data_IF_052838331741
#
_entry.id   IF_052838331741
#
_cell.length_a   1.000
_cell.length_b   1.000
_cell.length_c   1.000
_cell.angle_alpha   90.00
_cell.angle_beta   90.00
_cell.angle_gamma   90.00
#
_symmetry.space_group_name_H-M   'P 1'
#
loop_
_entity.id
_entity.type
_entity.pdbx_description
1 polymer ?
#
# COMPACT_ATOMS: atom_id res chain seq x y z
N UNK A 1 3.46 -19.02 -10.43
CA UNK A 1 4.07 -20.49 -10.37
C UNK A 1 5.45 -20.26 -11.55
N UNK A 2 5.39 -19.59 -12.23
CA UNK A 2 6.86 -19.24 -12.89
C UNK A 2 7.98 -18.92 -12.30
N UNK A 3 7.69 -18.19 -11.94
CA UNK A 3 8.91 -17.64 -10.56
C UNK A 3 9.64 -18.29 -10.07
N UNK A 4 8.66 -19.53 -9.40
CA UNK A 4 8.89 -20.40 -8.63
C UNK A 4 9.81 -21.21 -9.62
N UNK A 5 9.42 -21.71 -10.94
CA UNK A 5 9.84 -22.59 -11.77
C UNK A 5 11.82 -22.06 -11.78
N UNK A 6 11.30 -20.91 -12.24
CA UNK A 6 12.59 -20.58 -12.39
C UNK A 6 13.99 -20.17 -11.50
N UNK A 7 13.40 -20.38 -10.10
CA UNK A 7 14.55 -20.60 -9.18
C UNK A 7 14.26 -19.37 -7.59
N UNK A 8 13.27 -18.67 -8.24
CA UNK A 8 13.08 -17.67 -7.50
C UNK A 8 12.47 -18.11 -5.97
N UNK A 9 12.84 -17.86 -5.05
CA UNK A 9 12.43 -18.19 -3.49
C UNK A 9 11.25 -17.70 -3.05
N UNK A 10 10.58 -18.19 -2.69
CA UNK A 10 8.94 -17.68 -1.84
C UNK A 10 9.39 -15.90 -1.46
N UNK A 11 10.22 -15.76 -0.46
CA UNK A 11 10.22 -14.48 0.06
C UNK A 11 10.48 -13.40 -1.29
N UNK A 12 11.10 -14.22 -2.54
CA UNK A 12 11.04 -12.96 -3.74
C UNK A 12 10.30 -12.60 -4.31
N UNK A 13 8.52 -13.26 -3.78
CA UNK A 13 7.49 -13.30 -4.46
C UNK A 13 6.56 -12.16 -3.81
N UNK A 14 5.99 -11.06 -4.14
CA UNK A 14 5.13 -10.63 -3.71
C UNK A 14 3.94 -10.61 -4.94
N UNK A 15 2.90 -10.75 -4.49
CA UNK A 15 1.63 -10.77 -5.54
C UNK A 15 0.60 -9.48 -4.54
N UNK A 16 0.29 -8.82 -5.29
CA UNK A 16 -0.77 -7.51 -5.03
C UNK A 16 -1.95 -7.87 -5.29
N UNK A 17 -2.97 -7.63 -4.62
CA UNK A 17 -4.54 -7.26 -5.72
C UNK A 17 -5.34 -5.77 -4.56
N UNK A 18 -6.36 -5.70 -5.06
CA UNK A 18 -7.31 -4.84 -4.60
C UNK A 18 -7.95 -5.02 -3.40
N UNK A 19 -8.52 -6.48 -3.06
CA UNK A 19 -9.19 -7.21 -2.32
C UNK A 19 -8.68 -8.09 -1.43
N UNK A 20 -9.22 -8.24 0.00
CA UNK A 20 -8.82 -9.49 0.86
C UNK A 20 -9.66 -10.67 -0.02
N UNK A 21 -10.74 -10.72 -0.66
CA UNK A 21 -11.08 -11.54 -1.10
C UNK A 21 -10.71 -12.17 -1.86
N UNK A 22 -9.59 -11.43 -3.03
CA UNK A 22 -9.04 -12.35 -4.09
C UNK A 22 -7.88 -12.53 -3.60
N UNK A 23 -7.28 -11.94 -2.53
CA UNK A 23 -5.88 -12.26 -1.84
C UNK A 23 -5.75 -13.57 -1.53
N UNK A 24 -7.00 -14.14 -0.75
CA UNK A 24 -7.35 -15.61 -0.04
C UNK A 24 -7.57 -16.45 -1.33
N UNK A 25 -8.40 -15.85 -2.13
CA UNK A 25 -8.36 -16.59 -3.38
C UNK A 25 -7.31 -17.23 -3.97
N UNK A 26 -6.25 -16.39 -4.46
CA UNK A 26 -5.26 -16.11 -4.84
C UNK A 26 -4.05 -17.17 -4.30
N UNK A 27 -4.30 -17.21 -3.36
CA UNK A 27 -3.78 -18.40 -1.64
C UNK A 27 -4.30 -19.84 -2.00
N UNK A 28 -5.51 -19.97 -1.82
CA UNK A 28 -6.11 -20.96 -1.97
C UNK A 28 -5.51 -21.59 -3.41
N UNK A 29 -5.88 -20.79 -4.37
CA UNK A 29 -5.54 -21.22 -5.90
C UNK A 29 -3.75 -21.29 -6.05
N UNK A 30 -3.27 -20.91 -5.61
CA UNK A 30 -1.44 -21.36 -5.39
C UNK A 30 -1.35 -22.31 -4.94
N UNK A 31 -1.79 -22.58 -3.12
CA UNK A 31 -1.62 -24.12 -2.63
C UNK A 31 -2.15 -25.22 -3.30
N UNK A 32 -3.35 -24.91 -3.90
CA UNK A 32 -4.20 -26.25 -4.17
C UNK A 32 -3.61 -26.70 -5.60
N UNK A 33 -2.62 -25.62 -6.53
CA UNK A 33 -2.14 -25.99 -7.67
C UNK A 33 -0.57 -26.63 -7.21
N UNK A 34 -0.48 -26.44 -6.29
CA UNK A 34 1.07 -26.94 -5.48
C UNK A 34 0.95 -28.37 -4.83
N UNK A 35 -0.07 -28.41 -4.42
CA UNK A 35 -0.48 -29.77 -3.83
C UNK A 35 -0.79 -30.93 -4.72
N UNK A 36 -1.35 -30.39 -5.55
CA UNK A 36 -1.69 -31.34 -7.35
C UNK A 36 -0.47 -31.86 -7.63
N UNK A 37 0.43 -30.82 -7.94
CA UNK A 37 1.55 -31.36 -8.73
C UNK A 37 2.56 -31.93 -7.83
N UNK A 38 2.50 -31.90 -6.59
CA UNK A 38 3.35 -32.67 -5.83
C UNK A 38 2.80 -34.60 -6.01
N UNK A 39 1.47 -34.76 -5.76
CA UNK A 39 0.70 -35.57 -6.07
C UNK A 39 0.84 -36.83 -7.39
N UNK A 40 0.79 -35.49 -8.31
CA UNK A 40 0.58 -35.84 -10.08
C UNK A 40 1.35 -36.90 -10.27
N UNK A 41 1.57 -37.93 -10.88
CA UNK A 41 2.80 -38.41 -11.96
C UNK A 41 3.51 -37.43 -12.84
N UNK A 42 4.62 -37.85 -13.18
CA UNK A 42 5.53 -37.09 -14.54
C UNK A 42 4.50 -36.43 -15.83
N UNK A 43 3.98 -37.26 -16.08
CA UNK A 43 2.79 -37.03 -17.46
C UNK A 43 1.95 -36.11 -17.00
N UNK A 44 1.52 -36.14 -15.63
CA UNK A 44 0.39 -34.98 -15.41
C UNK A 44 1.05 -33.73 -15.01
N UNK A 45 1.80 -33.73 -14.26
CA UNK A 45 2.82 -32.28 -13.92
C UNK A 45 3.33 -31.79 -15.54
N UNK A 46 3.78 -32.58 -16.49
CA UNK A 46 3.97 -32.32 -17.61
C UNK A 46 3.32 -31.96 -18.44
N UNK A 47 2.44 -32.52 -18.58
CA UNK A 47 0.55 -31.75 -19.12
C UNK A 47 0.15 -30.28 -18.21
N UNK A 48 0.18 -30.30 -17.36
CA UNK A 48 -0.28 -29.31 -16.57
C UNK A 48 0.47 -28.00 -16.85
N UNK A 49 2.12 -28.30 -16.84
CA UNK A 49 3.09 -27.09 -17.51
C UNK A 49 2.69 -26.37 -18.59
N UNK A 50 2.44 -27.66 -19.79
CA UNK A 50 1.89 -27.48 -20.98
C UNK A 50 0.81 -26.55 -21.19
N UNK A 51 0.16 -26.81 -20.12
CA UNK A 51 -1.14 -25.97 -20.64
C UNK A 51 -1.29 -24.77 -19.95
N UNK A 52 -0.14 -24.37 -19.46
CA UNK A 52 0.34 -23.03 -19.09
C UNK A 52 1.77 -21.84 -19.62
N UNK A 53 2.32 -22.83 -20.78
CA UNK A 53 2.97 -22.46 -21.78
C UNK A 53 4.10 -22.43 -22.15
N UNK A 54 4.46 -23.68 -21.89
CA UNK A 54 5.80 -24.54 -22.09
C UNK A 54 5.90 -25.47 -22.88
N UNK A 55 7.18 -25.35 -23.82
CA UNK A 55 6.92 -26.37 -25.00
C UNK A 55 6.94 -28.39 -23.84
N UNK A 56 6.87 -28.87 -24.79
CA UNK A 56 6.98 -30.41 -24.14
C UNK A 56 8.35 -30.74 -23.95
N UNK A 57 9.17 -30.26 -24.28
CA UNK A 57 10.51 -30.23 -23.93
C UNK A 57 10.83 -29.40 -22.53
N UNK A 58 10.62 -28.52 -21.93
CA UNK A 58 10.36 -27.70 -21.10
C UNK A 58 9.95 -27.76 -19.79
N UNK A 59 8.73 -28.05 -20.19
CA UNK A 59 7.37 -29.24 -19.22
C UNK A 59 8.64 -30.38 -18.68
N UNK A 60 8.67 -31.00 -19.23
CA UNK A 60 9.55 -32.51 -19.12
C UNK A 60 10.65 -32.12 -18.30
N UNK A 61 11.56 -31.06 -18.35
CA UNK A 61 12.66 -31.09 -17.73
C UNK A 61 12.40 -30.09 -16.04
N UNK A 62 10.79 -29.67 -16.16
CA UNK A 62 10.64 -28.93 -15.12
C UNK A 62 10.10 -29.82 -14.34
N UNK A 63 10.14 -31.34 -14.60
CA UNK A 63 8.70 -31.90 -13.71
C UNK A 63 9.26 -32.07 -12.13
N UNK A 64 10.58 -32.48 -12.40
CA UNK A 64 11.11 -32.75 -10.97
C UNK A 64 10.99 -31.64 -9.76
N UNK A 65 11.50 -29.77 -10.61
CA UNK A 65 11.74 -28.61 -9.94
C UNK A 65 9.91 -28.59 -9.37
N UNK A 66 8.94 -28.81 -9.99
CA UNK A 66 7.54 -28.36 -9.73
C UNK A 66 6.97 -29.21 -8.88
N UNK A 67 7.14 -30.44 -9.35
CA UNK A 67 7.44 -31.31 -8.05
C UNK A 67 7.45 -30.90 -6.46
N UNK A 68 8.94 -30.97 -6.57
CA UNK A 68 9.10 -29.78 -5.35
C UNK A 68 8.41 -28.48 -4.64
N UNK A 69 7.75 -28.04 -5.69
CA UNK A 69 7.57 -26.56 -5.25
C UNK A 69 6.57 -26.33 -4.24
N UNK A 70 5.77 -27.72 -3.98
CA UNK A 70 5.02 -27.69 -2.49
C UNK A 70 5.79 -27.41 -1.15
N UNK A 71 6.72 -28.66 -1.12
CA UNK A 71 7.25 -28.22 -0.09
C UNK A 71 8.06 -27.13 0.30
N UNK A 72 8.48 -26.76 -0.81
CA UNK A 72 9.57 -25.26 -1.12
C UNK A 72 8.87 -24.25 -0.24
N UNK A 73 7.37 -24.36 -0.44
CA UNK A 73 6.83 -23.03 -0.27
C UNK A 73 5.85 -23.19 1.00
N UNK A 74 5.87 -24.44 1.75
CA UNK A 74 4.83 -24.72 2.88
C UNK A 74 6.30 -24.51 3.72
N UNK A 75 7.72 -24.60 3.61
CA UNK A 75 8.72 -24.74 4.36
C UNK A 75 9.47 -23.67 4.63
N UNK A 76 9.00 -22.76 3.66
CA UNK A 76 9.72 -21.25 3.81
C UNK A 76 9.95 -20.93 5.45
N UNK A 77 11.36 -20.45 5.45
CA UNK A 77 11.50 -19.58 6.85
C UNK A 77 10.76 -18.31 6.62
N UNK A 78 11.04 -17.80 5.19
CA UNK A 78 10.37 -16.34 4.87
C UNK A 78 9.26 -16.87 4.14
N UNK A 79 7.44 -16.33 4.24
CA UNK A 79 6.59 -16.84 3.26
C UNK A 79 6.56 -15.85 2.35
N UNK A 80 5.94 -16.44 0.78
CA UNK A 80 5.73 -15.54 -0.01
C UNK A 80 4.28 -14.93 0.12
N UNK A 81 4.43 -14.42 -0.02
CA UNK A 81 3.36 -13.00 -0.22
C UNK A 81 1.98 -12.43 -1.06
N UNK A 82 1.18 -12.88 -0.43
CA UNK A 82 -0.46 -12.65 -0.98
C UNK A 82 -1.09 -11.55 -0.18
N UNK A 83 -1.05 -10.27 -0.63
CA UNK A 83 -1.37 -9.15 0.26
C UNK A 83 -2.47 -8.61 -0.53
N UNK A 84 -3.18 -7.51 0.07
CA UNK A 84 -3.93 -6.41 -0.66
C UNK A 84 -3.14 -5.32 -0.50
N UNK A 85 -2.65 -4.27 -1.21
CA UNK A 85 -1.79 -3.07 -1.60
C UNK A 85 -1.72 -2.60 -0.15
N UNK A 86 -3.03 -1.87 0.77
CA UNK A 86 -2.98 -1.70 2.22
C UNK A 86 -2.21 -2.83 3.21
N UNK A 87 -2.36 -3.87 2.70
CA UNK A 87 -1.81 -5.04 3.89
C UNK A 87 -0.26 -5.01 3.77
N UNK A 88 0.03 -5.16 2.43
CA UNK A 88 1.67 -5.31 2.59
C UNK A 88 2.12 -3.49 2.48
N UNK A 89 1.33 -2.82 2.55
CA UNK A 89 2.20 -1.26 2.73
C UNK A 89 2.22 -1.28 4.34
N UNK A 90 1.30 -1.65 5.11
CA UNK A 90 0.97 -1.84 6.18
C UNK A 90 2.63 -2.81 7.09
N UNK A 91 2.72 -3.90 5.94
CA UNK A 91 4.13 -4.65 6.70
C UNK A 91 5.50 -3.91 6.41
N UNK A 92 5.20 -3.47 5.40
CA UNK A 92 6.26 -2.54 5.32
C UNK A 92 6.83 -0.92 6.42
N UNK A 93 5.54 -0.46 6.42
CA UNK A 93 6.11 0.54 7.32
C UNK A 93 6.19 -0.37 8.79
N UNK A 94 5.57 -1.42 9.05
CA UNK A 94 5.42 -1.76 11.00
C UNK A 94 7.20 -2.40 10.30
N UNK A 95 7.71 -2.65 9.80
CA UNK A 95 9.26 -3.00 9.53
C UNK A 95 10.43 -2.38 9.60
N UNK A 96 10.05 -1.02 9.38
CA UNK A 96 10.83 0.13 8.74
C UNK A 96 11.39 0.20 10.15
N UNK A 97 13.13 0.60 9.61
CA UNK A 97 14.04 0.64 11.20
C UNK A 97 13.73 2.11 11.67
N UNK A 98 14.37 2.16 12.52
CA UNK A 98 13.95 3.38 13.70
C UNK A 98 15.12 4.55 13.23
N UNK A 99 14.25 5.63 12.59
CA UNK A 99 14.57 7.00 12.00
C UNK A 99 14.00 6.99 10.95
N UNK A 100 13.60 6.02 10.36
CA UNK A 100 12.64 6.35 8.89
C UNK A 100 11.94 7.09 8.52
N UNK A 101 11.43 8.07 9.58
CA UNK A 101 10.72 8.99 10.34
C UNK A 101 9.28 8.77 10.01
N UNK A 102 8.96 7.01 10.64
CA UNK A 102 7.30 6.33 10.89
C UNK A 102 7.64 5.99 12.12
N UNK A 103 6.33 6.39 13.20
CA UNK A 103 6.34 5.94 14.58
C UNK A 103 6.56 4.22 14.69
N UNK A 104 7.25 4.49 15.92
CA UNK A 104 7.83 2.98 16.52
C UNK A 104 5.98 2.74 16.74
N UNK A 105 6.04 1.36 16.28
CA UNK A 105 4.79 0.47 16.22
C UNK A 105 3.56 1.23 16.00
N UNK A 106 3.63 1.65 14.54
CA UNK A 106 2.10 2.39 13.84
C UNK A 106 0.74 1.90 14.41
N UNK A 107 -0.04 2.84 14.34
CA UNK A 107 -0.92 1.84 14.91
C UNK A 107 -2.47 2.52 13.92
N UNK A 108 -3.34 1.75 13.24
CA UNK A 108 -4.22 2.35 12.13
C UNK A 108 -5.30 2.84 12.63
N UNK A 109 -5.68 3.85 12.71
CA UNK A 109 -6.79 4.95 13.01
C UNK A 109 -7.97 4.43 12.34
N UNK A 110 -9.12 3.98 13.05
CA UNK A 110 -10.08 3.30 12.68
C UNK A 110 -11.42 4.37 12.48
N UNK A 111 -11.46 5.10 13.18
CA UNK A 111 -12.62 6.79 12.77
C UNK A 111 -11.61 7.90 12.98
N UNK A 112 -10.61 8.03 11.92
CA UNK A 112 -10.05 9.11 11.49
C UNK A 112 -10.82 10.40 10.92
N UNK A 113 -12.11 10.00 10.41
CA UNK A 113 -13.14 11.22 10.47
C UNK A 113 -13.74 11.68 11.98
N UNK A 114 -13.76 11.29 12.33
CA UNK A 114 -14.37 11.61 13.77
C UNK A 114 -13.13 12.42 14.69
N UNK A 115 -11.56 11.80 14.30
CA UNK A 115 -10.66 13.01 14.78
C UNK A 115 -10.53 14.25 13.84
N UNK A 116 -10.68 13.89 12.54
CA UNK A 116 -10.88 15.44 11.97
C UNK A 116 -12.08 16.61 12.68
N UNK A 117 -12.56 15.65 12.94
CA UNK A 117 -14.20 16.67 13.56
C UNK A 117 -13.24 17.15 14.95
N UNK A 118 -13.30 16.39 15.38
CA UNK A 118 -12.22 16.57 16.98
C UNK A 118 -11.21 17.84 16.64
N UNK A 119 -10.61 17.82 15.60
CA UNK A 119 -9.01 18.40 15.55
C UNK A 119 -10.02 20.16 14.68
N UNK A 120 -10.86 19.67 14.26
CA UNK A 120 -11.56 21.10 13.61
C UNK A 120 -12.41 21.75 14.86
N UNK A 121 -12.54 21.58 16.26
CA UNK A 121 -12.90 22.24 16.96
C UNK A 121 -11.83 22.58 17.93
N UNK A 122 -10.53 21.79 18.04
CA UNK A 122 -9.48 22.61 18.80
C UNK A 122 -9.22 23.53 18.16
N UNK A 123 -9.17 23.50 16.49
CA UNK A 123 -8.50 24.74 15.39
C UNK A 123 -9.32 25.89 15.35
N UNK A 124 -10.38 25.90 15.55
CA UNK A 124 -11.29 27.29 15.48
C UNK A 124 -11.01 27.70 17.00
N UNK A 125 -11.23 27.20 18.30
CA UNK A 125 -10.59 27.17 19.53
C UNK A 125 -9.45 27.73 19.74
N UNK A 126 -8.35 27.54 18.89
CA UNK A 126 -7.22 28.15 18.58
C UNK A 126 -7.07 29.46 18.02
N UNK A 127 -7.84 29.88 16.96
CA UNK A 127 -7.67 30.94 16.41
C UNK A 127 -8.31 32.37 17.11
N UNK A 128 -8.92 31.69 17.77
CA UNK A 128 -9.03 33.21 19.23
C UNK A 128 -8.66 33.43 19.65
N UNK A 129 -7.06 32.77 20.01
CA UNK A 129 -6.00 33.39 20.99
C UNK A 129 -5.13 34.06 20.29
N UNK A 130 -4.43 35.32 20.68
CA UNK A 130 -3.38 35.97 20.46
C UNK A 130 -2.93 35.77 19.57
N UNK A 131 -2.08 34.58 19.86
CA UNK A 131 -1.08 34.01 19.74
C UNK A 131 -1.26 33.47 17.89
N UNK A 132 -2.25 33.13 17.33
CA UNK A 132 -3.09 32.83 16.09
C UNK A 132 -3.47 34.04 15.20
N UNK A 133 -2.77 35.29 15.64
CA UNK A 133 -3.60 36.25 14.76
C UNK A 133 -3.44 35.99 13.49
N UNK A 134 -2.44 35.51 13.06
CA UNK A 134 -2.01 35.66 12.05
C UNK A 134 -3.18 34.83 10.57
N UNK A 135 -3.00 33.37 11.28
CA UNK A 135 -3.97 32.57 10.53
C UNK A 135 -5.40 32.88 10.68
N UNK A 136 -5.62 33.62 11.98
CA UNK A 136 -7.25 34.14 11.68
C UNK A 136 -7.55 34.90 10.85
N UNK A 137 -6.62 35.98 10.85
CA UNK A 137 -6.58 36.43 9.23
C UNK A 137 -6.90 36.24 8.49
N UNK A 138 -6.04 35.23 8.08
CA UNK A 138 -6.22 34.41 6.55
C UNK A 138 -7.41 33.77 6.56
N UNK A 139 -7.88 33.15 7.62
CA UNK A 139 -9.06 32.27 8.28
C UNK A 139 -10.35 33.48 7.33
N UNK A 140 -10.34 34.74 7.98
CA UNK A 140 -11.45 35.74 8.26
C UNK A 140 -11.33 35.97 6.53
N UNK A 141 -10.19 36.14 5.84
CA UNK A 141 -10.60 36.49 3.98
C UNK A 141 -10.82 35.19 3.49
N UNK A 142 -10.83 33.80 3.85
CA UNK A 142 -11.36 33.09 3.07
C UNK A 142 -12.73 32.87 3.53
N UNK A 143 -12.91 33.35 4.78
CA UNK A 143 -14.58 33.23 5.20
C UNK A 143 -15.14 34.45 3.98
N UNK A 144 -14.40 35.54 3.61
CA UNK A 144 -15.20 36.54 3.19
C UNK A 144 -15.16 36.36 1.69
N UNK A 145 -14.24 35.77 1.57
CA UNK A 145 -13.80 35.59 -0.40
C UNK A 145 -14.90 34.15 -0.91
N UNK A 146 -15.33 33.02 -0.04
CA UNK A 146 -15.49 32.09 -0.31
C UNK A 146 -16.70 31.73 0.55
N UNK A 147 -17.37 32.27 1.84
CA UNK A 147 -17.44 31.95 2.96
C UNK A 147 -17.47 30.59 3.54
N UNK A 148 -18.20 30.11 4.67
CA UNK A 148 -18.05 29.31 5.72
C UNK A 148 -18.05 27.98 5.10
N UNK A 149 -18.71 26.96 4.73
CA UNK A 149 -18.92 26.00 4.27
C UNK A 149 -17.53 25.48 3.19
N UNK A 150 -17.69 26.78 2.33
CA UNK A 150 -16.47 26.52 1.20
C UNK A 150 -15.16 26.50 1.47
N UNK A 151 -15.01 27.29 2.15
CA UNK A 151 -13.33 27.34 3.08
C UNK A 151 -13.43 26.36 4.34
N UNK A 152 -13.74 25.84 4.94
CA UNK A 152 -13.89 24.62 5.74
C UNK A 152 -13.75 22.87 4.59
N UNK A 153 -14.49 23.03 3.42
CA UNK A 153 -14.51 21.95 2.64
C UNK A 153 -13.02 22.34 1.98
N UNK A 154 -12.71 23.38 1.59
CA UNK A 154 -11.09 23.76 1.30
C UNK A 154 -10.06 23.15 1.64
N UNK A 155 -10.00 23.25 2.92
CA UNK A 155 -9.53 23.29 4.13
C UNK A 155 -9.00 21.76 4.55
N UNK A 156 -9.98 20.73 4.50
CA UNK A 156 -10.20 19.64 4.38
C UNK A 156 -9.76 18.84 3.46
N UNK A 157 -10.23 19.24 2.46
CA UNK A 157 -9.32 18.65 0.81
C UNK A 157 -7.34 18.94 0.86
N UNK A 158 -7.55 19.86 1.51
CA UNK A 158 -6.19 20.21 1.56
C UNK A 158 -5.60 19.01 2.68
N UNK A 159 -5.90 19.13 4.11
CA UNK A 159 -5.23 17.81 4.72
C UNK A 159 -5.74 16.65 4.41
N UNK A 160 -6.52 16.37 3.46
CA UNK A 160 -6.99 15.04 2.47
C UNK A 160 -6.05 14.95 1.79
N UNK A 161 -5.11 15.94 1.22
CA UNK A 161 -4.39 15.78 0.22
C UNK A 161 -2.94 15.85 1.05
N UNK A 162 -3.02 16.15 2.35
CA UNK A 162 -1.32 16.43 3.14
C UNK A 162 -0.16 15.40 2.19
N UNK A 163 -0.41 14.52 2.34
CA UNK A 163 1.02 13.67 1.81
C UNK A 163 1.35 13.70 0.51
N UNK A 164 0.16 13.96 -0.63
CA UNK A 164 0.86 14.79 -1.98
C UNK A 164 1.39 16.51 -1.75
N UNK A 165 0.96 16.80 -1.08
CA UNK A 165 1.63 17.98 -0.38
C UNK A 165 2.50 18.22 0.11
N UNK A 166 3.26 17.30 1.10
CA UNK A 166 4.49 17.06 1.54
C UNK A 166 5.34 16.78 0.79
N UNK A 167 4.96 15.43 -0.65
CA UNK A 167 5.91 15.38 -1.04
C UNK A 167 6.31 16.99 -2.49
N UNK A 168 4.94 17.50 -2.82
CA UNK A 168 5.20 18.57 -3.30
C UNK A 168 6.30 19.38 -2.89
N UNK A 169 5.99 19.95 -1.47
CA UNK A 169 6.94 20.75 -1.05
C UNK A 169 8.25 20.08 -0.91
N UNK A 170 8.51 19.02 -1.13
CA UNK A 170 10.17 18.99 -0.65
C UNK A 170 10.83 19.28 0.34
N UNK A 171 10.30 18.93 1.54
CA UNK A 171 10.86 19.94 2.73
C UNK A 171 11.24 21.34 2.73
N UNK A 172 10.67 21.74 1.94
CA UNK A 172 10.90 23.89 1.68
C UNK A 172 8.66 23.86 1.88
N UNK A 173 8.61 24.61 2.77
CA UNK A 173 7.47 25.25 2.81
C UNK A 173 7.12 26.63 2.09
N UNK A 174 8.31 27.09 1.99
CA UNK A 174 8.29 28.91 0.65
C UNK A 174 8.64 28.21 -0.85
N UNK A 175 9.22 27.33 -0.92
CA UNK A 175 9.38 27.16 -1.95
C UNK A 175 8.20 26.09 -2.72
N UNK A 176 7.51 25.46 -1.84
CA UNK A 176 6.02 24.42 -2.01
C UNK A 176 5.28 25.88 -2.44
N UNK A 177 4.64 26.67 -1.34
CA UNK A 177 4.19 27.30 -1.84
C UNK A 177 4.24 28.70 -2.98
N UNK A 178 5.22 28.90 -3.34
CA UNK A 178 5.75 29.46 -4.15
C UNK A 178 5.56 29.25 -5.66
N UNK A 179 5.79 27.38 -5.33
CA UNK A 179 5.42 26.53 -7.29
C UNK A 179 3.99 26.61 -6.95
N UNK A 180 3.25 26.47 -5.93
CA UNK A 180 2.22 26.24 -5.84
C UNK A 180 0.90 27.05 -6.33
N UNK A 181 1.71 28.45 -6.09
CA UNK A 181 1.17 30.11 -6.98
C UNK A 181 1.33 29.87 -8.34
N UNK A 182 2.75 29.76 -8.46
CA UNK A 182 3.58 29.87 -10.02
C UNK A 182 2.08 30.15 -11.24
N UNK A 183 1.12 29.10 -11.40
CA UNK A 183 0.59 28.94 -12.55
C UNK A 183 -0.71 30.03 -12.26
N UNK A 184 -1.13 30.48 -11.22
CA UNK A 184 -1.97 31.87 -10.84
C UNK A 184 -1.35 33.01 -11.03
N UNK A 185 -0.06 33.44 -11.56
CA UNK A 185 0.61 34.45 -12.04
C UNK A 185 0.42 34.87 -13.49
#
# INVERSE_FOLDING_TARGET
>A
MRALLAGAAPAQILAITFTRRAAQEMRVRLTKDLQELALADDDGIAGWLQQRGMTAEEARAAVGAARGLYERVATARVPLSIETFHGWFWQLVASAPLGAGVPYAPVLLEAADRMRVDAWLHFTALLVQQRHAAQRRAWEWLLDELGDDASRKLLMQFLGKRAEWWSFAGDDEDAAVARALAPLR
#
